data_IF_561313655515
#
_entry.id   IF_561313655515
#
_cell.length_a   1.000
_cell.length_b   1.000
_cell.length_c   1.000
_cell.angle_alpha   90.00
_cell.angle_beta   90.00
_cell.angle_gamma   90.00
#
_symmetry.space_group_name_H-M   'P 1'
#
loop_
_entity.id
_entity.type
_entity.pdbx_description
1 polymer ?
#
# COMPACT_ATOMS: atom_id res chain seq x y z
N UNK A 1 11.19 -44.84 8.44
CA UNK A 1 9.78 -43.92 8.31
C UNK A 1 10.37 -42.38 8.63
N UNK A 2 11.00 -41.95 7.79
CA UNK A 2 11.65 -40.49 8.25
C UNK A 2 10.21 -39.37 8.04
N UNK A 3 10.46 -38.79 9.28
CA UNK A 3 9.08 -37.99 9.98
C UNK A 3 9.93 -36.49 9.29
N UNK A 4 9.48 -36.14 8.12
CA UNK A 4 9.98 -34.59 7.68
C UNK A 4 8.74 -34.06 8.48
N UNK A 5 9.47 -33.66 9.53
CA UNK A 5 8.53 -32.27 10.18
C UNK A 5 8.58 -30.84 9.37
N UNK A 6 7.84 -30.91 8.20
CA UNK A 6 7.96 -29.60 7.69
C UNK A 6 7.80 -28.70 8.44
N UNK A 7 8.16 -27.43 8.57
CA UNK A 7 8.22 -26.63 9.36
C UNK A 7 6.71 -25.46 8.70
N UNK A 8 5.65 -25.96 9.32
CA UNK A 8 4.55 -24.66 8.40
C UNK A 8 5.04 -23.58 9.53
N UNK A 9 5.15 -22.62 8.31
CA UNK A 9 5.52 -21.30 8.71
C UNK A 9 4.31 -20.42 8.43
N UNK A 10 3.73 -20.27 9.40
CA UNK A 10 2.26 -19.77 9.50
C UNK A 10 2.11 -18.46 9.46
N UNK A 11 1.80 -17.58 8.43
CA UNK A 11 1.81 -16.60 8.11
C UNK A 11 0.44 -15.75 8.15
N UNK A 12 0.29 -14.66 9.03
CA UNK A 12 -1.08 -13.53 9.39
C UNK A 12 -0.84 -12.60 8.77
N UNK A 13 -1.75 -12.01 8.05
CA UNK A 13 -1.90 -10.55 7.22
C UNK A 13 -2.73 -10.01 8.16
N UNK A 14 -2.71 -9.14 8.75
CA UNK A 14 -3.04 -7.70 9.54
C UNK A 14 -3.84 -6.42 8.68
N UNK A 15 -4.38 -6.36 8.33
CA UNK A 15 -4.27 -4.86 7.51
C UNK A 15 -5.36 -3.75 8.04
N UNK A 16 -4.69 -2.62 8.59
CA UNK A 16 -5.34 -1.31 8.57
C UNK A 16 -6.29 -0.76 7.61
N UNK A 17 -7.43 -1.00 7.63
CA UNK A 17 -8.19 -0.71 6.29
C UNK A 17 -8.18 0.81 6.16
N UNK A 18 -8.14 1.89 7.28
CA UNK A 18 -7.94 3.14 6.57
C UNK A 18 -6.75 3.61 6.06
N UNK A 19 -5.35 2.57 6.69
CA UNK A 19 -4.01 3.03 5.41
C UNK A 19 -4.29 3.01 4.06
N UNK A 20 -4.72 1.65 3.51
CA UNK A 20 -5.53 0.44 2.69
C UNK A 20 -6.05 1.21 1.71
N UNK A 21 -7.60 1.65 2.24
CA UNK A 21 -8.43 2.56 1.62
C UNK A 21 -7.05 3.95 1.33
N UNK A 22 -6.89 4.82 2.50
CA UNK A 22 -5.90 6.11 1.69
C UNK A 22 -4.95 5.13 0.42
N UNK A 23 -4.20 4.62 0.78
CA UNK A 23 -3.45 4.34 -0.69
C UNK A 23 -3.77 3.84 -1.85
N UNK A 24 -4.91 3.41 -1.85
CA UNK A 24 -5.41 2.72 -3.13
C UNK A 24 -6.47 4.27 -4.04
N UNK A 25 -6.86 4.94 -2.77
CA UNK A 25 -7.61 6.13 -3.33
C UNK A 25 -6.20 7.39 -4.00
N UNK A 26 -5.51 7.20 -3.48
CA UNK A 26 -4.01 8.25 -3.90
C UNK A 26 -4.02 7.74 -5.34
N UNK A 27 -3.85 6.23 -5.37
CA UNK A 27 -3.65 5.45 -6.62
C UNK A 27 -4.40 5.92 -8.03
N UNK A 28 -5.96 5.60 -7.32
CA UNK A 28 -6.83 5.74 -8.14
C UNK A 28 -6.60 7.52 -8.80
N UNK A 29 -6.67 8.48 -7.66
CA UNK A 29 -7.00 9.70 -8.22
C UNK A 29 -5.58 9.93 -8.82
N UNK A 30 -4.32 9.33 -8.82
CA UNK A 30 -3.50 9.99 -8.89
C UNK A 30 -2.31 9.30 -10.32
N UNK A 31 -2.66 8.38 -10.37
CA UNK A 31 -2.48 7.05 -11.43
C UNK A 31 -3.62 6.79 -12.48
N UNK A 32 -4.79 6.29 -11.90
CA UNK A 32 -5.42 6.07 -12.39
C UNK A 32 -6.70 7.03 -13.18
N UNK A 33 -6.75 8.41 -13.20
CA UNK A 33 -7.97 8.82 -13.25
C UNK A 33 -8.86 9.20 -12.74
N UNK A 34 -9.26 8.98 -11.70
CA UNK A 34 -9.64 9.09 -10.14
C UNK A 34 -11.23 7.77 -11.10
N UNK A 35 -10.47 6.31 -11.01
CA UNK A 35 -11.54 5.44 -11.80
C UNK A 35 -10.77 4.76 -10.78
N UNK A 36 -12.41 4.25 -9.64
CA UNK A 36 -12.47 3.54 -8.25
C UNK A 36 -11.69 1.48 -8.74
N UNK A 37 -10.11 1.91 -8.38
CA UNK A 37 -9.55 0.73 -8.48
C UNK A 37 -10.94 -0.73 -7.78
N UNK A 38 -10.47 -1.88 -8.66
CA UNK A 38 -10.99 -3.49 -8.38
C UNK A 38 -10.09 -3.68 -8.10
N UNK A 39 -9.97 -4.31 -6.57
CA UNK A 39 -8.86 -5.13 -5.95
C UNK A 39 -9.08 -6.37 -5.96
N UNK A 40 -8.74 -7.42 -6.15
CA UNK A 40 -8.48 -8.88 -5.86
C UNK A 40 -7.83 -9.43 -4.71
N UNK A 41 -8.78 -9.42 -3.80
CA UNK A 41 -8.05 -9.58 -2.26
C UNK A 41 -7.56 -11.03 -2.12
N UNK A 42 -7.93 -12.16 -2.84
CA UNK A 42 -7.30 -13.14 -2.73
C UNK A 42 -5.68 -13.19 -3.35
N UNK A 43 -5.60 -12.07 -4.32
CA UNK A 43 -4.26 -12.32 -4.74
C UNK A 43 -3.26 -11.19 -3.45
N UNK A 44 -4.41 -10.18 -2.90
CA UNK A 44 -3.66 -9.41 -1.93
C UNK A 44 -3.12 -10.68 -0.69
N UNK A 45 -4.03 -11.30 -0.59
CA UNK A 45 -3.90 -12.46 0.59
C UNK A 45 -2.87 -13.53 0.24
N UNK A 46 -2.54 -13.87 -0.67
CA UNK A 46 -1.65 -14.87 -1.20
C UNK A 46 -0.06 -15.42 -0.47
N UNK A 47 -0.14 -16.16 -0.35
CA UNK A 47 0.76 -16.61 0.80
C UNK A 47 0.38 -16.97 2.53
N UNK A 48 -0.77 -16.00 2.63
CA UNK A 48 -0.90 -15.98 4.15
C UNK A 48 -2.81 -16.72 4.44
N UNK A 49 -1.77 -17.56 5.63
CA UNK A 49 -2.61 -18.45 6.26
C UNK A 49 -4.48 -17.86 6.87
N UNK A 50 -4.20 -16.69 7.33
CA UNK A 50 -5.15 -15.88 7.34
C UNK A 50 -5.02 -14.73 7.49
N UNK A 51 -5.84 -13.64 7.40
CA UNK A 51 -6.15 -12.34 6.85
C UNK A 51 -7.26 -11.87 8.07
N UNK A 52 -6.39 -10.74 8.91
CA UNK A 52 -7.46 -9.80 9.60
C UNK A 52 -7.67 -8.75 9.04
N UNK A 53 -8.76 -7.97 8.57
CA UNK A 53 -9.22 -6.94 8.19
C UNK A 53 -9.65 -5.59 9.41
N UNK A 54 -9.42 -4.78 9.66
CA UNK A 54 -9.82 -3.92 10.72
C UNK A 54 -10.43 -2.52 9.91
N UNK A 55 -11.41 -2.18 10.02
CA UNK A 55 -11.45 -0.92 9.76
C UNK A 55 -12.80 -0.39 10.17
N UNK A 56 -13.42 0.95 10.08
CA UNK A 56 -14.77 1.38 10.78
C UNK A 56 -15.94 1.98 9.38
N UNK A 57 -16.97 2.70 9.90
CA UNK A 57 -18.01 2.63 8.69
C UNK A 57 -17.43 4.68 9.28
N UNK A 58 -17.63 5.45 8.41
CA UNK A 58 -17.32 7.01 8.85
C UNK A 58 -18.58 7.30 9.62
N UNK A 59 -17.91 7.92 10.73
CA UNK A 59 -19.33 8.60 11.26
C UNK A 59 -20.20 8.94 10.37
N UNK A 60 -21.70 9.11 10.75
CA UNK A 60 -22.54 10.50 10.35
C UNK A 60 -22.25 11.82 10.59
N UNK A 61 -21.91 12.57 9.23
CA UNK A 61 -22.15 14.22 9.45
C UNK A 61 -22.93 15.05 10.24
N UNK A 62 -22.20 15.85 10.82
CA UNK A 62 -23.57 16.87 11.52
C UNK A 62 -24.42 17.57 10.51
N UNK A 63 -25.43 17.12 10.41
CA UNK A 63 -26.96 17.78 9.85
C UNK A 63 -26.78 16.68 8.14
N UNK A 64 -26.03 15.81 7.38
CA UNK A 64 -26.30 14.82 7.25
C UNK A 64 -27.63 14.19 7.70
N UNK A 65 -28.58 13.90 6.54
CA UNK A 65 -29.43 13.28 6.66
C UNK A 65 -29.00 11.65 6.81
N UNK A 66 -30.09 10.92 7.07
CA UNK A 66 -29.97 9.40 6.99
C UNK A 66 -29.71 8.93 6.38
N UNK A 67 -30.49 9.02 5.12
CA UNK A 67 -30.90 8.73 3.64
C UNK A 67 -29.09 8.88 2.81
N UNK A 68 -28.45 10.00 3.11
CA UNK A 68 -27.64 10.45 2.31
C UNK A 68 -26.34 9.54 3.34
N UNK A 69 -26.53 9.54 4.05
CA UNK A 69 -25.51 8.81 5.47
C UNK A 69 -25.27 7.27 4.62
N UNK A 70 -26.41 6.86 4.63
CA UNK A 70 -26.37 5.44 4.23
C UNK A 70 -26.23 5.23 2.70
N UNK A 71 -26.59 6.05 1.68
CA UNK A 71 -25.77 6.23 0.70
C UNK A 71 -24.58 6.37 0.43
N UNK A 72 -23.56 6.62 1.55
CA UNK A 72 -21.99 6.97 1.52
C UNK A 72 -21.59 5.73 1.93
N UNK A 73 -21.98 5.21 3.28
CA UNK A 73 -21.28 4.21 3.59
C UNK A 73 -21.40 3.16 2.92
N UNK A 74 -22.53 2.39 1.85
CA UNK A 74 -23.03 1.48 1.56
C UNK A 74 -21.49 0.98 0.62
N UNK A 75 -20.64 1.83 -0.18
CA UNK A 75 -19.64 0.60 -0.89
C UNK A 75 -19.04 0.30 0.18
N UNK A 76 -18.62 0.37 1.59
CA UNK A 76 -17.98 -0.16 2.54
C UNK A 76 -18.80 -1.46 3.34
N UNK A 77 -19.87 -1.27 3.42
CA UNK A 77 -20.91 -2.23 4.02
C UNK A 77 -20.74 -3.52 2.62
N UNK A 78 -20.48 -2.93 1.36
CA UNK A 78 -20.08 -4.08 0.56
C UNK A 78 -19.08 -4.55 0.34
N UNK A 79 -17.87 -3.68 0.85
CA UNK A 79 -16.81 -4.29 0.49
C UNK A 79 -16.79 -4.99 2.17
N UNK A 80 -17.17 -5.09 3.10
CA UNK A 80 -16.97 -5.90 4.36
C UNK A 80 -18.17 -7.17 4.55
N UNK A 81 -19.23 -6.92 3.25
CA UNK A 81 -19.24 -8.11 3.48
C UNK A 81 -19.10 -9.15 2.13
N UNK A 82 -18.51 -8.27 1.15
CA UNK A 82 -17.16 -9.39 0.22
C UNK A 82 -16.12 -9.98 0.83
N UNK A 83 -15.49 -9.22 1.73
CA UNK A 83 -14.13 -10.03 2.49
C UNK A 83 -14.42 -10.77 3.33
N UNK A 84 -15.55 -10.82 4.13
CA UNK A 84 -16.33 -11.86 4.83
C UNK A 84 -16.80 -13.06 4.45
N UNK A 85 -17.30 -12.78 3.29
CA UNK A 85 -17.35 -13.93 2.14
C UNK A 85 -15.65 -14.89 1.62
N UNK A 86 -15.24 -14.37 1.43
CA UNK A 86 -13.70 -14.79 1.44
C UNK A 86 -13.14 -15.89 2.32
N UNK A 87 -12.47 -16.72 1.84
CA UNK A 87 -11.76 -17.99 2.72
C UNK A 87 -10.55 -16.97 3.44
N UNK A 88 -10.49 -17.30 4.76
CA UNK A 88 -9.08 -16.99 5.09
C UNK A 88 -9.61 -15.32 6.14
N UNK A 89 -10.34 -15.03 5.49
CA UNK A 89 -10.64 -13.39 5.92
C UNK A 89 -11.61 -13.41 6.69
N UNK A 90 -11.00 -12.63 8.34
CA UNK A 90 -11.81 -12.01 9.18
C UNK A 90 -11.42 -10.70 9.51
N UNK A 91 -13.22 -10.25 9.37
CA UNK A 91 -13.19 -8.60 9.43
C UNK A 91 -13.85 -7.69 10.70
N UNK A 92 -12.61 -7.31 11.11
CA UNK A 92 -14.02 -6.47 12.48
C UNK A 92 -14.29 -4.93 12.16
N UNK A 93 -15.13 -5.01 12.74
CA UNK A 93 -15.83 -3.40 12.33
C UNK A 93 -15.53 -3.15 13.21
N UNK A 94 -14.86 -1.88 13.58
CA UNK A 94 -15.02 -0.54 14.74
C UNK A 94 -16.04 0.34 14.70
N UNK A 95 -16.03 0.99 15.78
CA UNK A 95 -17.02 2.56 15.77
C UNK A 95 -16.70 3.33 15.67
N UNK A 96 -16.81 4.06 14.58
CA UNK A 96 -16.30 5.36 14.27
C UNK A 96 -17.19 6.35 15.11
N UNK A 97 -16.36 7.14 16.09
CA UNK A 97 -17.52 8.16 17.31
C UNK A 97 -16.42 9.64 16.75
N UNK A 98 -17.39 10.69 16.31
CA UNK A 98 -17.07 12.16 16.37
C UNK A 98 -16.74 12.66 17.73
N UNK A 99 -15.45 12.90 18.73
CA UNK A 99 -15.34 13.30 19.86
C UNK A 99 -14.84 14.63 19.85
N UNK A 100 -14.51 15.23 19.08
CA UNK A 100 -14.87 17.25 18.91
C UNK A 100 -14.79 17.57 17.53
N UNK A 101 -14.77 18.74 17.34
CA UNK A 101 -15.05 19.72 16.44
C UNK A 101 -13.54 20.00 15.74
N UNK A 102 -12.81 19.86 17.07
CA UNK A 102 -11.28 20.22 16.71
C UNK A 102 -10.24 19.06 16.06
N UNK A 103 -10.19 17.83 16.32
CA UNK A 103 -9.64 16.32 16.24
C UNK A 103 -9.89 15.43 15.03
N UNK A 104 -10.85 15.89 14.16
CA UNK A 104 -11.30 15.02 13.61
C UNK A 104 -12.35 13.75 14.17
N UNK A 105 -12.27 12.18 13.18
CA UNK A 105 -12.38 11.41 13.14
C UNK A 105 -11.75 10.19 14.13
N UNK A 106 -11.93 9.82 15.46
CA UNK A 106 -11.12 8.75 15.86
C UNK A 106 -11.01 7.15 15.08
N UNK A 107 -9.94 6.75 15.07
CA UNK A 107 -10.29 5.33 14.95
C UNK A 107 -9.94 4.63 15.95
N UNK A 108 -9.33 5.20 17.29
CA UNK A 108 -8.66 4.28 18.03
C UNK A 108 -8.90 3.32 18.39
N UNK A 109 -10.38 2.79 18.36
CA UNK A 109 -10.76 1.40 18.67
C UNK A 109 -10.33 0.45 17.52
N UNK A 110 -9.74 0.81 16.18
CA UNK A 110 -9.29 -0.16 15.33
C UNK A 110 -7.80 -0.51 15.68
N UNK A 111 -7.34 0.83 16.10
CA UNK A 111 -5.60 0.42 16.28
C UNK A 111 -5.50 -0.75 17.64
N UNK A 112 -6.59 -0.14 18.33
CA UNK A 112 -6.52 -1.60 20.09
C UNK A 112 -6.52 -2.67 19.34
N UNK A 113 -7.44 -3.13 18.75
CA UNK A 113 -8.04 -3.99 18.21
C UNK A 113 -7.15 -5.00 17.31
N UNK A 114 -6.44 -4.47 16.17
CA UNK A 114 -5.37 -5.00 15.79
C UNK A 114 -4.32 -5.46 16.54
N UNK A 115 -4.00 -4.60 17.43
CA UNK A 115 -2.72 -4.51 18.58
C UNK A 115 -3.26 -6.03 19.60
N UNK A 116 -4.07 -5.52 20.00
CA UNK A 116 -4.63 -6.76 21.06
C UNK A 116 -4.42 -7.98 20.32
N UNK A 117 -5.32 -8.32 18.99
CA UNK A 117 -5.42 -9.68 17.94
C UNK A 117 -3.77 -9.88 17.66
N UNK A 118 -3.02 -9.37 17.39
CA UNK A 118 -1.59 -9.52 17.31
C UNK A 118 -0.68 -10.07 18.04
N UNK A 119 -0.60 -9.24 19.38
CA UNK A 119 -0.18 -9.43 20.17
C UNK A 119 -0.62 -11.53 20.87
N UNK A 120 -1.82 -10.88 21.13
CA UNK A 120 -2.90 -12.11 21.34
C UNK A 120 -2.36 -13.58 20.76
N UNK A 121 -2.43 -13.41 19.19
CA UNK A 121 -2.00 -14.53 18.60
C UNK A 121 -0.34 -15.06 18.59
N UNK A 122 0.39 -13.89 18.45
CA UNK A 122 1.85 -14.24 19.12
C UNK A 122 1.73 -14.59 20.25
N UNK A 123 1.47 -14.54 21.42
CA UNK A 123 1.21 -14.65 22.96
C UNK A 123 1.14 -16.46 23.32
N UNK A 124 0.06 -16.63 21.46
CA UNK A 124 -0.84 -18.12 21.78
C UNK A 124 0.12 -18.84 20.77
N UNK A 125 1.35 -18.18 20.16
CA UNK A 125 2.45 -19.01 19.16
C UNK A 125 1.06 -19.69 18.16
N UNK A 126 0.16 -18.70 17.57
CA UNK A 126 -0.92 -19.17 16.32
C UNK A 126 0.09 -19.10 15.21
N UNK A 127 0.87 -18.05 14.90
CA UNK A 127 1.97 -17.76 13.89
C UNK A 127 2.99 -17.60 14.09
N UNK A 128 4.30 -17.56 12.83
CA UNK A 128 5.14 -17.67 13.11
C UNK A 128 5.54 -16.39 12.26
N UNK A 129 5.10 -15.86 11.90
CA UNK A 129 5.28 -14.47 10.96
C UNK A 129 4.01 -13.74 10.60
N UNK A 130 4.11 -12.71 11.55
CA UNK A 130 3.07 -11.32 11.47
C UNK A 130 3.19 -10.17 10.51
N UNK A 131 2.54 -10.05 9.66
CA UNK A 131 2.63 -9.18 8.15
C UNK A 131 1.80 -8.11 8.90
N UNK A 132 1.83 -6.61 8.86
CA UNK A 132 1.28 -5.35 9.77
C UNK A 132 0.95 -4.46 8.08
N UNK A 133 -0.03 -4.43 7.58
CA UNK A 133 -0.44 -2.91 6.46
C UNK A 133 -0.88 -2.03 7.33
N UNK A 134 0.23 -1.31 7.55
CA UNK A 134 -0.10 0.79 8.08
C UNK A 134 0.88 1.63 7.78
N UNK A 135 0.50 2.85 8.23
CA UNK A 135 1.66 3.60 7.99
C UNK A 135 1.36 4.17 9.61
N UNK A 136 0.86 4.16 10.36
CA UNK A 136 0.45 4.45 11.60
C UNK A 136 1.29 4.62 12.58
N UNK A 137 2.48 5.57 12.74
CA UNK A 137 3.44 5.66 13.97
C UNK A 137 3.27 4.87 15.67
N UNK A 138 1.79 4.92 16.24
CA UNK A 138 1.32 4.34 17.14
C UNK A 138 1.27 3.23 16.97
N UNK A 139 1.64 2.09 16.27
CA UNK A 139 1.77 0.51 15.70
C UNK A 139 3.48 0.93 16.34
N UNK A 140 4.09 1.57 16.52
CA UNK A 140 5.62 1.09 16.69
C UNK A 140 5.70 0.62 18.00
N UNK A 141 5.35 1.19 19.00
CA UNK A 141 5.57 -0.07 20.73
C UNK A 141 4.94 -1.18 20.09
N UNK A 142 4.07 -1.87 19.64
CA UNK A 142 3.48 -3.03 19.59
C UNK A 142 4.50 -3.67 18.68
N UNK A 143 5.15 -3.32 17.46
CA UNK A 143 5.72 -3.86 16.67
C UNK A 143 7.13 -4.40 17.32
N UNK A 144 7.73 -3.50 18.54
CA UNK A 144 8.98 -3.42 19.26
C UNK A 144 8.69 -4.64 20.51
N UNK A 145 7.66 -4.48 20.97
CA UNK A 145 7.09 -5.67 21.97
C UNK A 145 7.44 -6.89 21.40
N UNK A 146 6.50 -6.97 19.76
CA UNK A 146 6.37 -8.42 19.05
C UNK A 146 7.87 -8.98 18.66
N UNK A 147 8.49 -8.07 18.40
CA UNK A 147 10.03 -8.29 17.93
C UNK A 147 10.85 -8.88 19.47
N UNK A 148 10.87 -8.07 20.52
CA UNK A 148 11.12 -8.91 21.76
C UNK A 148 11.20 -9.76 22.28
N UNK A 149 9.42 -10.36 21.84
CA UNK A 149 8.89 -11.48 22.16
C UNK A 149 9.27 -12.84 21.47
N UNK A 150 10.26 -12.36 20.67
CA UNK A 150 10.42 -13.51 19.20
C UNK A 150 9.50 -13.85 17.84
N UNK A 151 8.57 -12.91 17.71
CA UNK A 151 8.05 -12.62 16.61
C UNK A 151 8.65 -12.48 15.46
N UNK A 152 8.85 -12.60 14.49
CA UNK A 152 8.66 -12.38 13.23
C UNK A 152 8.04 -11.43 12.76
N UNK A 153 7.86 -9.94 12.50
CA UNK A 153 7.18 -8.95 12.26
C UNK A 153 7.95 -8.57 10.47
N UNK A 154 6.63 -8.34 9.74
CA UNK A 154 6.73 -7.63 8.38
C UNK A 154 6.08 -6.85 8.65
N UNK A 155 6.30 -5.21 7.72
CA UNK A 155 5.18 -4.38 8.00
C UNK A 155 5.36 -3.98 6.31
N UNK A 156 4.03 -3.78 5.91
CA UNK A 156 3.94 -3.40 4.78
C UNK A 156 3.68 -2.04 4.73
N UNK A 157 3.93 -0.69 3.86
CA UNK A 157 3.58 0.55 4.16
C UNK A 157 3.82 1.45 2.55
N UNK A 158 2.93 2.54 2.64
CA UNK A 158 3.10 3.23 1.62
C UNK A 158 3.71 4.08 1.40
N UNK A 159 5.11 3.91 0.32
CA UNK A 159 6.17 4.55 0.45
C UNK A 159 6.43 6.02 0.63
N UNK A 160 5.28 6.77 0.51
CA UNK A 160 5.35 8.42 1.00
C UNK A 160 4.93 8.77 2.12
N UNK A 161 4.25 7.99 3.34
CA UNK A 161 3.61 8.11 4.18
C UNK A 161 4.24 7.88 5.43
N UNK A 162 5.01 6.91 5.63
CA UNK A 162 5.20 5.63 6.55
C UNK A 162 6.35 6.89 7.00
N UNK A 163 6.41 7.22 8.17
CA UNK A 163 7.88 7.52 9.60
C UNK A 163 9.13 6.37 9.84
N UNK A 164 10.11 6.88 9.43
CA UNK A 164 10.99 5.82 9.43
C UNK A 164 11.28 4.83 10.53
N UNK A 165 10.79 6.14 11.68
CA UNK A 165 10.63 4.96 12.82
C UNK A 165 9.78 3.36 13.33
N UNK A 166 9.34 4.13 12.27
CA UNK A 166 8.18 2.78 12.42
C UNK A 166 8.11 1.23 11.54
N UNK A 167 9.19 2.12 10.25
CA UNK A 167 9.67 0.98 9.28
C UNK A 167 11.28 0.43 9.58
N UNK A 168 12.00 0.75 10.16
CA UNK A 168 12.80 0.47 11.04
C UNK A 168 13.24 -0.42 12.22
N UNK A 169 11.43 -0.58 13.06
CA UNK A 169 11.29 -1.11 14.18
C UNK A 169 11.16 -2.58 13.56
N UNK A 170 10.20 -2.98 12.45
CA UNK A 170 10.25 -4.49 12.03
C UNK A 170 11.54 -5.17 11.52
N UNK A 171 11.51 -6.38 11.85
CA UNK A 171 12.16 -7.02 11.09
C UNK A 171 12.55 -7.52 9.66
N UNK A 172 11.40 -7.32 8.58
CA UNK A 172 11.17 -7.11 7.52
C UNK A 172 10.33 -5.91 7.15
N UNK A 173 10.66 -5.77 5.52
CA UNK A 173 9.74 -4.42 5.56
C UNK A 173 9.50 -4.11 3.84
N UNK A 174 8.35 -4.00 3.47
CA UNK A 174 7.95 -4.00 2.10
C UNK A 174 7.15 -2.64 2.01
N UNK A 175 7.92 -1.57 0.90
CA UNK A 175 6.98 -0.49 0.33
C UNK A 175 5.97 -0.59 -0.52
N UNK A 176 4.61 -0.46 -0.49
CA UNK A 176 3.56 -0.92 -1.20
C UNK A 176 4.04 0.42 -2.70
N UNK A 177 4.52 -0.36 -3.69
CA UNK A 177 4.87 0.08 -4.71
C UNK A 177 3.40 0.24 -5.65
N UNK A 178 3.45 0.73 -7.14
CA UNK A 178 2.83 0.63 -8.17
C UNK A 178 2.44 -0.59 -8.70
N UNK A 179 3.84 -1.58 -9.14
CA UNK A 179 3.31 -3.02 -9.19
C UNK A 179 3.22 -4.09 -8.27
N UNK A 180 2.86 -3.34 -6.57
CA UNK A 180 2.30 -4.34 -5.82
C UNK A 180 1.10 -4.36 -6.12
N UNK A 181 0.34 -2.33 -5.86
CA UNK A 181 -1.29 -2.41 -6.06
C UNK A 181 -1.56 -3.08 -7.79
N UNK A 182 -0.87 -2.68 -8.17
CA UNK A 182 -1.18 -3.44 -9.84
C UNK A 182 -1.08 -4.96 -9.55
N UNK A 183 -0.45 -5.74 -9.09
CA UNK A 183 -0.66 -6.93 -8.78
C UNK A 183 -1.89 -7.38 -8.25
N UNK A 184 -2.52 -6.51 -7.08
CA UNK A 184 -3.60 -6.72 -6.48
C UNK A 184 -5.33 -6.56 -7.59
N UNK A 185 -4.90 -5.81 -8.15
CA UNK A 185 -6.35 -5.16 -8.92
C UNK A 185 -6.66 -6.48 -10.19
N UNK A 186 -7.77 -6.50 -10.42
CA UNK A 186 -8.30 -7.37 -10.91
C UNK A 186 -8.13 -7.31 -13.10
N UNK A 187 -8.00 -8.36 -13.38
CA UNK A 187 -7.41 -8.25 -14.43
C UNK A 187 -8.74 -7.57 -15.33
N UNK A 188 -9.86 -7.50 -15.49
CA UNK A 188 -10.46 -6.86 -15.66
C UNK A 188 -10.61 -5.21 -15.71
N UNK A 189 -9.93 -4.88 -14.53
CA UNK A 189 -9.66 -3.51 -14.48
C UNK A 189 -8.34 -2.93 -15.11
N UNK A 190 -7.45 -4.34 -15.16
CA UNK A 190 -6.29 -3.98 -16.34
C UNK A 190 -6.30 -3.58 -17.38
N UNK A 191 -7.23 -4.36 -17.89
CA UNK A 191 -7.92 -4.17 -19.12
C UNK A 191 -8.53 -2.81 -19.62
N UNK A 192 -8.53 -2.08 -18.57
CA UNK A 192 -9.47 -0.92 -18.70
C UNK A 192 -8.41 0.20 -18.37
N UNK A 193 -7.28 -0.18 -18.31
CA UNK A 193 -6.36 1.00 -17.71
C UNK A 193 -4.82 0.42 -18.05
N UNK A 194 -3.64 1.62 -19.09
CA UNK A 194 -2.39 1.33 -18.78
C UNK A 194 -1.26 1.84 -17.54
N UNK A 195 -0.32 1.27 -17.60
CA UNK A 195 0.94 2.06 -17.00
C UNK A 195 2.01 2.43 -17.91
N UNK A 196 2.14 3.41 -17.56
CA UNK A 196 3.44 3.98 -18.44
C UNK A 196 4.52 3.05 -19.00
N UNK A 197 4.54 3.21 -20.41
CA UNK A 197 4.78 2.02 -21.77
C UNK A 197 6.45 2.01 -20.82
N UNK A 198 6.89 0.69 -20.54
CA UNK A 198 8.53 0.83 -20.38
C UNK A 198 9.51 0.29 -21.56
N UNK A 199 10.51 1.12 -21.49
CA UNK A 199 11.65 0.76 -22.65
C UNK A 199 12.79 0.61 -22.29
N UNK A 200 14.14 -0.49 -22.07
CA UNK A 200 15.47 -0.32 -22.15
C UNK A 200 16.15 -0.01 -23.06
N UNK A 201 17.34 1.31 -23.34
CA UNK A 201 17.94 2.26 -24.70
C UNK A 201 19.14 1.78 -24.03
N UNK A 202 20.32 1.31 -25.35
CA UNK A 202 21.40 1.83 -24.72
C UNK A 202 22.10 2.65 -25.39
N UNK A 203 20.89 3.87 -25.63
CA UNK A 203 21.36 5.46 -26.34
C UNK A 203 20.39 5.99 -25.65
N UNK A 204 20.37 6.96 -25.40
CA UNK A 204 19.76 8.29 -24.92
C UNK A 204 18.97 8.87 -26.37
N UNK A 205 17.62 8.55 -26.19
CA UNK A 205 16.66 8.70 -27.24
C UNK A 205 16.21 9.97 -27.37
N UNK A 206 16.61 11.27 -26.63
CA UNK A 206 16.36 12.60 -26.45
C UNK A 206 17.35 12.96 -27.34
N UNK A 207 16.75 14.20 -28.60
CA UNK A 207 17.00 14.94 -29.55
C UNK A 207 16.95 16.35 -29.51
N UNK A 208 17.00 17.19 -30.06
CA UNK A 208 17.04 18.64 -30.25
C UNK A 208 15.18 18.62 -29.96
N UNK A 209 14.23 18.41 -30.13
CA UNK A 209 12.87 18.17 -30.73
C UNK A 209 12.39 17.90 -29.11
N UNK A 210 12.95 17.18 -28.13
CA UNK A 210 12.42 17.23 -26.95
C UNK A 210 13.30 18.33 -25.62
N UNK A 211 11.95 18.90 -24.72
CA UNK A 211 12.45 20.09 -24.18
C UNK A 211 12.19 19.19 -22.36
N UNK A 212 13.29 19.49 -21.81
CA UNK A 212 13.65 19.33 -20.55
C UNK A 212 12.56 19.94 -19.83
N UNK A 213 11.17 19.50 -18.90
CA UNK A 213 10.26 19.62 -18.46
C UNK A 213 10.12 19.73 -16.90
N UNK A 214 11.08 18.60 -16.31
CA UNK A 214 11.23 18.16 -14.92
C UNK A 214 12.07 17.46 -14.35
N UNK A 215 12.72 17.42 -13.27
CA UNK A 215 13.96 16.63 -12.78
C UNK A 215 13.24 15.95 -11.88
N UNK A 216 13.15 14.42 -11.24
CA UNK A 216 12.68 14.14 -10.11
C UNK A 216 13.69 13.59 -9.20
N UNK A 217 14.15 13.88 -8.12
CA UNK A 217 15.09 13.53 -7.19
C UNK A 217 14.99 12.58 -6.47
N UNK A 218 15.61 11.18 -6.77
CA UNK A 218 15.05 10.28 -5.86
C UNK A 218 16.87 9.81 -4.80
N UNK A 219 16.37 9.56 -3.96
CA UNK A 219 17.53 9.17 -3.31
C UNK A 219 19.00 8.55 -3.35
N UNK A 220 18.84 7.75 -4.73
CA UNK A 220 19.90 7.00 -5.46
C UNK A 220 20.33 7.44 -6.98
N UNK A 221 19.16 8.42 -7.04
CA UNK A 221 19.35 8.29 -8.66
C UNK A 221 18.45 9.83 -9.21
N UNK A 222 18.55 10.81 -10.37
CA UNK A 222 17.66 11.34 -10.90
C UNK A 222 17.25 10.71 -12.08
N UNK A 223 15.98 11.02 -12.34
CA UNK A 223 15.21 11.40 -13.49
C UNK A 223 14.50 12.46 -14.05
N UNK A 224 15.22 12.22 -15.25
CA UNK A 224 15.08 14.34 -15.94
C UNK A 224 13.38 13.42 -17.10
N UNK A 225 12.47 14.21 -16.94
CA UNK A 225 11.30 14.41 -17.60
C UNK A 225 11.43 15.13 -19.00
N UNK A 226 10.91 14.50 -19.61
CA UNK A 226 11.13 15.68 -21.08
C UNK A 226 9.59 15.49 -22.05
N UNK A 227 9.69 16.42 -22.63
CA UNK A 227 7.88 16.48 -23.47
C UNK A 227 7.89 16.95 -24.81
N UNK A 228 7.47 15.90 -25.62
CA UNK A 228 7.18 16.25 -27.13
C UNK A 228 5.74 15.90 -27.12
N UNK A 229 5.27 17.36 -28.18
CA UNK A 229 4.11 16.67 -28.52
C UNK A 229 3.26 16.45 -27.20
N UNK A 230 2.65 16.69 -26.49
CA UNK A 230 2.10 16.07 -25.60
C UNK A 230 2.54 14.88 -24.97
N UNK A 231 3.62 14.25 -25.51
CA UNK A 231 4.04 12.82 -25.10
C UNK A 231 5.41 12.85 -23.88
N UNK A 232 5.34 12.98 -22.94
CA UNK A 232 6.46 12.74 -21.66
C UNK A 232 7.22 11.39 -21.27
N UNK A 233 8.48 11.73 -21.37
CA UNK A 233 9.18 10.40 -20.91
C UNK A 233 10.37 10.90 -20.17
N UNK A 234 9.55 10.13 -19.05
CA UNK A 234 10.95 9.80 -17.85
C UNK A 234 11.76 9.41 -18.41
N UNK A 235 13.50 9.40 -18.04
CA UNK A 235 14.92 8.84 -18.49
C UNK A 235 15.80 9.00 -17.41
N UNK A 236 15.96 7.91 -16.92
CA UNK A 236 17.23 7.96 -16.32
C UNK A 236 17.82 6.58 -16.29
N UNK A 237 19.66 6.98 -16.10
CA UNK A 237 20.51 5.94 -16.53
C UNK A 237 20.65 5.24 -15.62
N UNK A 238 20.96 4.18 -16.26
CA UNK A 238 21.16 2.43 -15.24
C UNK A 238 22.74 2.59 -15.04
N UNK A 239 23.42 1.96 -13.72
CA UNK A 239 24.97 1.92 -13.13
C UNK A 239 25.68 1.08 -14.70
N UNK A 240 24.95 0.58 -15.43
CA UNK A 240 25.46 -0.16 -16.58
C UNK A 240 25.75 0.35 -17.42
N UNK A 241 25.18 2.32 -17.69
CA UNK A 241 25.50 2.92 -18.63
C UNK A 241 24.29 2.96 -19.76
N UNK A 242 22.88 1.84 -19.74
CA UNK A 242 21.44 1.87 -20.27
C UNK A 242 20.84 3.40 -19.94
N UNK A 243 19.55 3.57 -20.32
CA UNK A 243 18.62 4.18 -20.15
C UNK A 243 17.56 3.27 -19.57
N UNK A 244 17.27 4.05 -18.84
CA UNK A 244 15.54 2.95 -18.62
C UNK A 244 14.69 4.07 -19.01
N UNK A 245 13.46 4.30 -19.64
CA UNK A 245 12.55 4.72 -20.26
C UNK A 245 11.27 4.81 -19.84
N UNK A 246 10.30 5.82 -19.28
CA UNK A 246 8.83 5.91 -19.22
C UNK A 246 8.35 6.59 -20.08
N UNK A 247 6.86 6.40 -20.80
CA UNK A 247 6.02 7.20 -21.77
C UNK A 247 5.31 7.10 -20.85
N UNK A 248 4.82 8.22 -20.96
CA UNK A 248 3.23 8.83 -21.14
C UNK A 248 2.43 9.98 -21.25
N UNK A 249 1.27 10.08 -21.95
CA UNK A 249 0.56 11.12 -22.31
C UNK A 249 0.05 12.35 -21.46
N UNK A 250 0.34 11.94 -20.31
CA UNK A 250 0.21 12.76 -18.98
C UNK A 250 1.08 12.92 -17.86
N UNK A 251 1.52 13.81 -17.83
CA UNK A 251 3.14 14.44 -16.46
C UNK A 251 2.89 13.93 -15.61
N UNK A 252 1.66 14.39 -14.76
CA UNK A 252 1.48 14.29 -13.29
C UNK A 252 1.35 12.49 -13.11
N UNK A 253 0.65 12.11 -13.74
CA UNK A 253 0.71 10.67 -13.96
C UNK A 253 1.97 9.87 -14.08
N UNK A 254 2.52 10.43 -15.21
CA UNK A 254 4.00 9.82 -14.60
C UNK A 254 4.79 10.38 -13.79
N UNK A 255 4.82 11.42 -13.06
CA UNK A 255 5.59 11.60 -12.14
C UNK A 255 5.13 10.91 -11.02
N UNK A 256 3.80 10.40 -10.69
CA UNK A 256 3.32 9.92 -9.65
C UNK A 256 3.95 8.74 -9.35
N UNK A 257 3.95 7.76 -11.06
CA UNK A 257 4.40 6.33 -11.33
C UNK A 257 5.93 5.98 -10.86
N UNK A 258 6.81 7.38 -10.98
CA UNK A 258 8.13 7.40 -10.83
C UNK A 258 8.51 7.40 -9.84
N UNK A 259 7.50 8.17 -8.97
CA UNK A 259 7.96 8.05 -7.78
C UNK A 259 7.87 6.89 -6.92
N UNK A 260 6.97 5.78 -7.33
CA UNK A 260 6.15 5.06 -7.13
C UNK A 260 6.82 3.55 -7.44
N UNK A 261 7.19 3.96 -8.34
CA UNK A 261 7.36 2.53 -9.05
C UNK A 261 8.81 1.13 -7.88
N UNK A 262 9.72 1.82 -7.83
CA UNK A 262 10.31 1.23 -6.54
C UNK A 262 10.67 1.54 -5.31
N UNK A 263 10.78 0.06 -4.71
CA UNK A 263 10.97 0.41 -2.81
C UNK A 263 12.00 1.51 -2.87
N UNK A 264 12.23 2.46 -1.92
CA UNK A 264 13.31 3.15 -1.48
C UNK A 264 14.20 1.83 -1.02
N UNK A 265 15.66 1.99 -1.62
CA UNK A 265 16.75 1.37 -1.63
C UNK A 265 16.79 1.79 -0.24
N UNK A 266 16.23 0.64 0.75
CA UNK A 266 17.20 0.98 2.14
C UNK A 266 18.42 1.28 1.97
N UNK A 267 19.14 2.67 2.28
CA UNK A 267 19.87 3.40 2.37
C UNK A 267 20.41 2.63 4.19
N UNK A 268 20.78 1.73 3.98
CA UNK A 268 21.93 1.45 5.57
C UNK A 268 22.83 2.24 5.56
N UNK A 269 22.55 3.04 6.29
CA UNK A 269 23.90 4.12 6.74
C UNK A 269 24.77 3.20 7.44
N UNK A 270 26.24 2.65 6.30
CA UNK A 270 27.50 2.15 6.72
C UNK A 270 28.22 2.98 7.65
#
# INVERSE_FOLDING_TARGET
>A
MSYSSGIKNVKYLFIDGGCLDSLLESFSDKLFGKKQLEIDYCRLANGYHKVFYYDCLPAQKQGENQVDYQNRIKPKIKLFNHLKSLDRFHVYEGTARFRDKRRGQEQKEVDIMIAVDMYRHSSRKNMDEATLLTSDLDFKPLIDALVQEGMYVSLWYPKTKANYELVDAADSRQALTVYTVWGWLTEDFRKKVSLPIFEKSSLLPIDDSWTQVDNIEQSTYEVFVYEKENNYIAVFQTIEGDYNLYQHNNLDQLKFFIVHIHSPDVIRYS
#
